data_IF_532313503143
#
_entry.id   IF_532313503143
#
_cell.length_a   1.000
_cell.length_b   1.000
_cell.length_c   1.000
_cell.angle_alpha   90.00
_cell.angle_beta   90.00
_cell.angle_gamma   90.00
#
_symmetry.space_group_name_H-M   'P 1'
#
loop_
_entity.id
_entity.type
_entity.pdbx_description
1 polymer ?
#
# COMPACT_ATOMS: atom_id res chain seq x y z
N UNK A 1 9.15 -42.77 50.33
CA UNK A 1 9.61 -42.24 49.26
C UNK A 1 9.43 -40.96 49.81
N UNK A 2 10.30 -40.24 50.30
CA UNK A 2 9.93 -38.57 50.53
C UNK A 2 10.98 -38.61 49.05
N UNK A 3 10.32 -37.33 48.54
CA UNK A 3 10.45 -36.52 47.35
C UNK A 3 11.32 -35.30 47.41
N UNK A 4 12.26 -34.98 46.90
CA UNK A 4 13.56 -34.41 47.05
C UNK A 4 12.95 -33.01 46.89
N UNK A 5 12.95 -32.54 47.16
CA UNK A 5 12.74 -31.05 46.74
C UNK A 5 14.12 -30.19 46.02
N UNK A 6 15.27 -30.31 46.10
CA UNK A 6 16.16 -30.00 45.20
C UNK A 6 16.14 -30.04 44.16
N UNK A 7 15.10 -30.09 43.55
CA UNK A 7 15.38 -30.52 42.10
C UNK A 7 14.04 -30.28 41.42
N UNK A 8 13.47 -29.74 41.83
CA UNK A 8 12.68 -28.24 41.70
C UNK A 8 13.01 -26.81 40.94
N UNK A 9 14.34 -26.64 41.43
CA UNK A 9 15.02 -25.19 40.62
C UNK A 9 16.18 -25.43 39.86
N UNK A 10 16.01 -26.14 38.51
CA UNK A 10 17.11 -25.98 37.62
C UNK A 10 16.32 -25.78 36.56
N UNK A 11 15.82 -24.69 35.95
CA UNK A 11 16.15 -23.86 34.38
C UNK A 11 16.09 -25.16 33.66
N UNK A 12 14.85 -24.86 32.87
CA UNK A 12 14.41 -25.17 31.70
C UNK A 12 13.33 -24.26 31.12
N UNK A 13 13.75 -23.52 30.54
CA UNK A 13 12.82 -21.89 29.67
C UNK A 13 12.69 -21.07 30.47
N UNK A 14 13.84 -20.26 30.81
CA UNK A 14 13.87 -18.76 31.10
C UNK A 14 13.65 -18.60 29.88
N UNK A 15 12.92 -17.69 29.68
CA UNK A 15 12.30 -16.82 28.58
C UNK A 15 13.68 -15.72 27.96
N UNK A 16 13.89 -15.72 26.92
CA UNK A 16 14.85 -14.26 27.05
C UNK A 16 14.28 -12.99 27.55
N UNK A 17 15.49 -12.24 27.91
CA UNK A 17 15.02 -11.05 28.79
C UNK A 17 14.43 -10.24 27.50
N UNK A 18 12.92 -9.40 28.33
CA UNK A 18 11.97 -8.99 27.59
C UNK A 18 12.78 -7.21 26.86
N UNK A 19 14.01 -7.40 26.86
CA UNK A 19 14.40 -6.19 26.67
C UNK A 19 15.42 -6.00 25.31
N UNK A 20 14.57 -6.91 24.46
CA UNK A 20 15.28 -6.74 23.16
C UNK A 20 14.54 -7.03 21.78
N UNK A 21 13.32 -6.78 22.11
CA UNK A 21 12.46 -6.14 20.97
C UNK A 21 12.33 -5.19 20.07
N UNK A 22 12.76 -5.00 19.46
CA UNK A 22 12.28 -3.69 18.48
C UNK A 22 11.13 -3.47 18.66
N UNK A 23 10.90 -1.79 19.08
CA UNK A 23 9.16 -1.50 18.92
C UNK A 23 9.10 -1.41 17.45
N UNK A 24 8.53 -2.38 16.98
CA UNK A 24 8.18 -2.79 15.45
C UNK A 24 7.35 -1.33 15.08
N UNK A 25 6.29 -1.54 16.10
CA UNK A 25 4.68 0.03 16.56
C UNK A 25 5.48 1.46 16.10
N UNK A 26 6.68 1.31 16.67
CA UNK A 26 6.71 2.86 16.98
C UNK A 26 7.52 3.37 15.52
N UNK A 27 8.60 1.81 14.83
CA UNK A 27 9.29 1.79 13.80
C UNK A 27 8.05 1.87 12.32
N UNK A 28 7.13 1.80 12.59
CA UNK A 28 6.39 1.99 11.79
C UNK A 28 5.45 2.65 11.69
N UNK A 29 6.05 4.05 11.23
CA UNK A 29 5.34 4.86 10.76
C UNK A 29 4.98 4.82 9.53
N UNK A 30 3.41 4.49 9.60
CA UNK A 30 3.06 4.48 8.46
C UNK A 30 2.72 5.32 7.95
N UNK A 31 3.03 6.12 6.83
CA UNK A 31 3.28 7.17 6.44
C UNK A 31 2.14 7.42 5.49
N UNK A 32 1.31 7.71 6.52
CA UNK A 32 -0.53 8.47 6.07
C UNK A 32 -0.15 9.68 5.17
N UNK A 33 0.54 10.25 4.68
CA UNK A 33 0.77 10.81 3.67
C UNK A 33 0.12 10.45 2.28
N UNK A 34 -1.33 9.89 2.22
CA UNK A 34 -2.11 9.55 1.32
C UNK A 34 -2.93 10.93 0.99
N UNK A 35 -2.48 11.47 0.85
CA UNK A 35 -3.06 13.20 0.31
C UNK A 35 -5.05 13.13 -0.40
N UNK A 36 -5.34 13.54 0.29
CA UNK A 36 -7.21 13.09 0.48
C UNK A 36 -7.08 13.26 -1.51
N UNK A 37 -8.06 12.05 -2.11
CA UNK A 37 -8.17 12.35 -2.73
C UNK A 37 -10.07 12.40 -3.16
N UNK A 38 -10.04 13.38 -4.66
CA UNK A 38 -11.43 13.91 -4.40
C UNK A 38 -12.10 12.78 -5.74
N UNK A 39 -13.23 12.62 -5.64
CA UNK A 39 -13.81 11.67 -7.38
C UNK A 39 -13.75 12.60 -8.21
N UNK A 40 -13.05 12.53 -9.58
CA UNK A 40 -13.39 13.21 -10.51
C UNK A 40 -14.84 12.41 -11.35
N UNK A 41 -15.95 13.35 -11.27
CA UNK A 41 -16.94 12.54 -11.75
C UNK A 41 -17.07 13.29 -13.00
N UNK A 42 -16.69 12.56 -14.58
CA UNK A 42 -17.15 12.95 -15.69
C UNK A 42 -17.94 12.52 -16.49
N UNK A 43 -18.85 12.56 -17.28
CA UNK A 43 -19.94 12.16 -18.28
C UNK A 43 -19.04 12.13 -19.84
N UNK A 44 -18.76 11.13 -20.63
CA UNK A 44 -18.35 11.44 -21.75
C UNK A 44 -18.77 10.42 -22.34
N UNK A 45 -19.36 10.59 -23.71
CA UNK A 45 -19.77 9.53 -25.11
C UNK A 45 -19.32 8.02 -24.59
N UNK A 46 -20.21 6.95 -24.58
CA UNK A 46 -19.91 5.36 -24.62
C UNK A 46 -18.50 4.95 -25.35
N UNK A 47 -18.46 5.27 -26.83
CA UNK A 47 -17.62 5.19 -27.28
C UNK A 47 -15.88 5.71 -26.89
N UNK A 48 -15.90 6.84 -26.51
CA UNK A 48 -15.30 7.29 -25.64
C UNK A 48 -14.24 6.61 -24.87
N UNK A 49 -15.33 5.71 -23.98
CA UNK A 49 -15.00 5.25 -22.91
C UNK A 49 -14.67 4.16 -23.03
N UNK A 50 -15.55 3.36 -23.90
CA UNK A 50 -14.35 1.62 -24.43
C UNK A 50 -13.45 1.79 -25.05
N UNK A 51 -12.96 3.05 -25.40
CA UNK A 51 -11.29 3.48 -26.60
C UNK A 51 -10.38 3.41 -25.14
N UNK A 52 -10.56 4.21 -24.21
CA UNK A 52 -10.12 4.72 -23.26
C UNK A 52 -9.96 3.29 -21.78
N UNK A 53 -11.26 2.78 -21.62
CA UNK A 53 -10.87 1.44 -20.92
C UNK A 53 -10.12 0.22 -21.55
N UNK A 54 -10.02 0.12 -23.08
CA UNK A 54 -9.11 -0.47 -23.95
C UNK A 54 -7.71 -0.14 -23.70
N UNK A 55 -7.49 1.20 -24.35
CA UNK A 55 -6.14 1.57 -24.02
C UNK A 55 -5.50 1.55 -22.36
N UNK A 56 -6.30 2.05 -21.59
CA UNK A 56 -6.07 1.12 -20.59
C UNK A 56 -5.91 -0.15 -19.84
N UNK A 57 -6.40 -0.69 -20.41
CA UNK A 57 -6.01 -2.50 -20.28
C UNK A 57 -5.19 -3.03 -20.66
N UNK A 58 -4.87 -2.40 -22.47
CA UNK A 58 -3.34 -2.93 -22.68
C UNK A 58 -2.51 -2.59 -22.43
N UNK A 59 -2.68 -1.03 -21.66
CA UNK A 59 -1.22 -0.27 -21.34
C UNK A 59 -0.87 -1.03 -19.62
N UNK A 60 -1.82 -0.85 -18.81
CA UNK A 60 -1.52 -0.65 -17.38
C UNK A 60 -2.22 -1.92 -16.74
N UNK A 61 -2.56 -2.93 -17.72
CA UNK A 61 -3.60 -4.19 -17.45
C UNK A 61 -4.90 -3.68 -17.26
N UNK A 62 -6.04 -5.34 -17.16
CA UNK A 62 -7.01 -5.22 -16.78
C UNK A 62 -7.05 -5.05 -15.57
N UNK A 63 -6.85 -4.21 -14.86
CA UNK A 63 -6.57 -4.38 -12.89
C UNK A 63 -7.48 -3.18 -12.54
N UNK A 64 -8.02 -3.12 -11.38
CA UNK A 64 -8.43 -2.16 -10.64
C UNK A 64 -7.63 -0.68 -10.35
N UNK A 65 -8.10 0.69 -11.09
CA UNK A 65 -7.07 1.23 -11.25
C UNK A 65 -6.30 1.70 -12.60
N UNK A 66 -6.58 1.15 -13.26
CA UNK A 66 -5.65 1.33 -14.72
C UNK A 66 -6.13 2.02 -15.41
N UNK A 67 -7.65 3.01 -15.74
CA UNK A 67 -8.38 4.00 -16.23
C UNK A 67 -7.49 5.22 -14.89
N UNK A 68 -7.45 5.00 -13.97
CA UNK A 68 -6.91 6.27 -12.99
C UNK A 68 -5.66 6.33 -13.23
N UNK A 69 -4.11 5.17 -13.50
CA UNK A 69 -3.33 5.73 -13.80
C UNK A 69 -3.11 6.26 -15.58
N UNK A 70 -3.71 6.02 -16.32
CA UNK A 70 -4.10 6.55 -17.72
C UNK A 70 -4.27 7.28 -17.76
N UNK A 71 -5.36 8.15 -17.14
CA UNK A 71 -5.84 9.27 -16.84
C UNK A 71 -4.73 10.37 -15.95
N UNK A 72 -3.75 10.00 -15.24
CA UNK A 72 -3.00 10.39 -14.74
C UNK A 72 -1.88 10.71 -15.69
N UNK A 73 -1.32 9.77 -16.55
CA UNK A 73 -0.41 10.01 -17.64
C UNK A 73 -0.77 11.12 -18.23
N UNK A 74 -1.66 10.69 -18.99
CA UNK A 74 -2.60 12.00 -20.06
C UNK A 74 -2.77 13.43 -19.51
N UNK A 75 -2.56 13.56 -17.80
CA UNK A 75 -3.13 14.90 -17.48
C UNK A 75 -1.27 15.36 -17.32
N UNK A 76 -0.49 14.65 -17.01
CA UNK A 76 1.17 15.02 -16.89
C UNK A 76 1.43 15.27 -17.89
N UNK A 77 1.42 14.48 -19.61
CA UNK A 77 1.07 14.77 -20.48
C UNK A 77 0.71 16.02 -21.20
N UNK A 78 -0.42 16.39 -20.60
CA UNK A 78 -1.29 17.90 -20.87
C UNK A 78 -0.45 18.57 -20.38
N UNK A 79 -0.25 19.02 -19.11
CA UNK A 79 -0.14 19.30 -18.22
C UNK A 79 2.09 20.41 -18.82
N UNK A 80 2.81 18.99 -19.11
CA UNK A 80 3.66 19.56 -20.05
C UNK A 80 3.41 20.10 -21.09
N UNK A 81 2.72 19.84 -22.08
CA UNK A 81 2.66 20.61 -23.59
C UNK A 81 1.98 22.13 -22.96
N UNK A 82 1.17 22.28 -22.11
CA UNK A 82 0.15 23.52 -22.04
C UNK A 82 1.29 24.76 -21.29
N UNK A 83 2.68 23.97 -20.57
CA UNK A 83 3.37 24.83 -20.20
C UNK A 83 4.59 25.06 -21.14
N UNK A 84 4.46 24.79 -22.58
CA UNK A 84 5.50 24.92 -23.39
C UNK A 84 4.95 26.08 -24.27
N UNK A 85 3.34 26.46 -24.55
CA UNK A 85 2.62 27.61 -25.15
C UNK A 85 3.12 28.38 -24.53
#
# INVERSE_FOLDING_TARGET
>A
MATDLAKLKRGKGTPPPAEEAPDVIAENVRTDEKAPLRPLQVRIPANVFEEFSEMAGREFGFTHGAKKQLFLKMWKAYKAQSRQT
#
